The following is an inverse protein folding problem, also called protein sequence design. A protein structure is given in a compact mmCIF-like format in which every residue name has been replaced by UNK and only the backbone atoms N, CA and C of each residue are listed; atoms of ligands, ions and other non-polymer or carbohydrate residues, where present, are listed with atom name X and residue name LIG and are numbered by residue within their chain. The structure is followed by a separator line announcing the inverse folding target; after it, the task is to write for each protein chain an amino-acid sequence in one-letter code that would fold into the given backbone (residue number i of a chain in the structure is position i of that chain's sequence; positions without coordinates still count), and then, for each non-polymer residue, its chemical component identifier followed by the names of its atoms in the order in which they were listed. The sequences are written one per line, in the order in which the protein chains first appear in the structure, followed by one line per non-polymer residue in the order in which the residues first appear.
data_IF_515668084551
#
_entry.id   IF_515668084551
#
_cell.length_a   1.000
_cell.length_b   1.000
_cell.length_c   1.000
_cell.angle_alpha   90.00
_cell.angle_beta   90.00
_cell.angle_gamma   90.00
#
_symmetry.space_group_name_H-M   'P 1'
#
loop_
_entity.id
_entity.type
_entity.pdbx_description
1 polymer ?
#
# COMPACT_ATOMS: atom_id res chain seq x y z
N UNK A 1 -32.76 -2.99 -40.21
CA UNK A 1 -31.73 -1.98 -38.96
C UNK A 1 -30.94 -0.94 -39.54
N UNK A 2 -31.07 0.02 -39.11
CA UNK A 2 -30.06 0.71 -40.09
C UNK A 2 -28.81 0.67 -39.05
N UNK A 3 -27.29 0.72 -40.04
CA UNK A 3 -26.12 0.86 -39.12
C UNK A 3 -25.91 1.83 -38.20
N UNK A 4 -26.36 2.94 -38.77
CA UNK A 4 -26.38 4.22 -38.19
C UNK A 4 -27.41 4.16 -36.45
N UNK A 5 -28.67 3.41 -36.52
CA UNK A 5 -28.97 3.53 -35.03
C UNK A 5 -28.28 1.99 -34.53
N UNK A 6 -27.45 1.19 -35.40
CA UNK A 6 -26.79 0.14 -34.15
C UNK A 6 -25.43 1.14 -33.49
N UNK A 7 -24.80 2.37 -34.39
CA UNK A 7 -23.62 3.01 -33.86
C UNK A 7 -24.36 4.18 -32.59
N UNK A 8 -25.50 4.34 -33.04
CA UNK A 8 -25.77 5.47 -31.73
C UNK A 8 -26.25 4.42 -30.63
N UNK A 9 -27.31 3.20 -30.42
CA UNK A 9 -27.04 2.27 -29.60
C UNK A 9 -25.56 2.27 -28.80
N UNK A 10 -24.85 1.34 -29.33
CA UNK A 10 -23.37 1.26 -29.37
C UNK A 10 -22.74 2.50 -28.71
N UNK A 11 -22.88 3.61 -29.04
CA UNK A 11 -22.13 5.01 -28.88
C UNK A 11 -23.13 5.08 -27.35
N UNK A 12 -24.27 5.02 -27.31
CA UNK A 12 -25.13 5.27 -26.11
C UNK A 12 -24.54 4.14 -24.93
N UNK A 13 -24.25 2.69 -25.37
CA UNK A 13 -23.73 1.96 -24.44
C UNK A 13 -22.72 2.31 -24.31
N UNK A 14 -22.08 2.72 -24.69
CA UNK A 14 -20.96 2.95 -24.29
C UNK A 14 -20.50 4.05 -23.51
N UNK A 15 -21.76 5.04 -23.63
CA UNK A 15 -21.65 6.15 -23.04
C UNK A 15 -21.94 5.73 -22.04
N UNK A 16 -23.40 5.10 -21.71
CA UNK A 16 -23.76 4.70 -20.14
C UNK A 16 -23.16 3.97 -19.40
N UNK A 17 -21.96 2.96 -20.12
CA UNK A 17 -21.40 1.64 -20.20
C UNK A 17 -19.83 2.58 -19.99
N UNK A 18 -19.73 4.04 -19.60
CA UNK A 18 -18.15 4.78 -19.22
C UNK A 18 -18.46 4.11 -17.81
N UNK A 19 -17.73 3.09 -17.32
CA UNK A 19 -17.13 2.32 -16.12
C UNK A 19 -17.95 3.59 -15.04
N UNK A 20 -18.67 3.59 -14.34
CA UNK A 20 -18.94 5.07 -13.08
C UNK A 20 -16.88 5.11 -12.39
N UNK A 21 -16.28 5.55 -13.11
CA UNK A 21 -15.20 5.19 -12.60
C UNK A 21 -15.28 4.98 -11.38
N UNK A 22 -15.15 3.89 -10.60
CA UNK A 22 -15.17 3.99 -9.03
C UNK A 22 -13.84 5.08 -8.04
N UNK A 23 -14.93 5.54 -7.17
CA UNK A 23 -13.86 6.77 -6.87
C UNK A 23 -12.68 6.15 -6.07
N UNK A 24 -11.55 5.55 -6.33
CA UNK A 24 -10.41 5.49 -6.48
C UNK A 24 -9.28 5.79 -5.75
N UNK A 25 -8.66 5.61 -4.72
CA UNK A 25 -8.03 6.23 -3.67
C UNK A 25 -6.59 5.20 -4.20
N UNK A 26 -5.66 5.72 -4.21
CA UNK A 26 -4.24 5.01 -4.42
C UNK A 26 -3.80 5.32 -2.62
N UNK A 27 -2.84 4.48 -1.74
CA UNK A 27 -2.17 4.24 -0.60
C UNK A 27 -0.83 3.90 -1.11
N UNK A 28 0.82 4.46 -0.69
CA UNK A 28 1.31 3.89 -1.18
C UNK A 28 2.33 3.50 0.43
N UNK A 29 2.77 2.90 0.33
CA UNK A 29 3.72 2.29 1.52
C UNK A 29 4.59 0.89 1.12
N UNK A 30 5.67 1.38 1.98
CA UNK A 30 6.48 -0.49 2.38
C UNK A 30 6.40 -1.35 3.22
N UNK A 31 5.59 -0.89 4.26
CA UNK A 31 4.94 -2.34 4.86
C UNK A 31 5.84 -3.28 5.99
N UNK A 32 6.72 -2.18 6.06
CA UNK A 32 8.23 -3.29 6.66
C UNK A 32 8.13 -3.14 8.18
N UNK A 33 7.32 -3.80 8.93
CA UNK A 33 5.76 -4.46 8.66
C UNK A 33 5.03 -3.51 8.50
N UNK A 34 3.71 -4.42 8.05
CA UNK A 34 2.32 -3.58 8.07
C UNK A 34 2.04 -3.82 9.63
N UNK A 35 1.66 -2.25 10.08
CA UNK A 35 1.31 -1.76 11.25
C UNK A 35 -0.33 -1.25 11.70
N UNK A 36 -0.60 -1.27 12.95
CA UNK A 36 -1.89 -0.60 13.03
C UNK A 36 -1.72 1.06 12.37
N UNK A 37 -1.13 1.63 12.51
CA UNK A 37 -1.00 3.23 11.86
C UNK A 37 -1.62 2.77 10.56
N UNK A 38 -1.23 1.90 9.35
CA UNK A 38 -1.80 1.38 8.32
C UNK A 38 -2.86 0.84 8.11
N UNK A 39 -3.17 0.20 8.72
CA UNK A 39 -4.42 -0.15 8.79
C UNK A 39 -5.90 0.68 9.39
N UNK A 40 -5.49 1.55 10.43
CA UNK A 40 -6.35 2.51 10.78
C UNK A 40 -6.34 3.95 9.02
N UNK A 41 -5.07 4.13 8.68
CA UNK A 41 -4.90 4.77 7.50
C UNK A 41 -5.85 4.19 6.41
N UNK A 42 -5.80 2.92 6.20
CA UNK A 42 -6.68 2.27 4.97
C UNK A 42 -8.17 2.33 5.30
N UNK A 43 -8.60 2.27 6.74
CA UNK A 43 -9.80 2.28 7.28
C UNK A 43 -10.38 3.97 7.03
N UNK A 44 -9.53 4.94 6.84
CA UNK A 44 -9.92 6.30 6.98
C UNK A 44 -9.86 6.79 5.46
N UNK A 45 -9.13 6.06 4.60
CA UNK A 45 -9.16 6.11 3.09
C UNK A 45 -10.90 5.56 2.65
N UNK A 46 -10.82 4.49 3.11
CA UNK A 46 -12.11 3.49 2.63
C UNK A 46 -13.84 4.38 3.00
N UNK A 47 -13.58 5.33 4.00
CA UNK A 47 -14.84 5.90 4.08
C UNK A 47 -14.81 7.50 3.19
N UNK A 48 -13.84 7.25 2.08
CA UNK A 48 -13.93 8.74 1.54
C UNK A 48 -14.14 8.79 -0.23
N UNK A 49 -13.70 6.99 -0.45
CA UNK A 49 -13.85 6.08 -1.76
C UNK A 49 -13.96 4.82 -1.81
N UNK A 50 -14.65 4.83 -3.34
CA UNK A 50 -15.60 3.52 -3.10
C UNK A 50 -14.44 2.06 -2.95
N UNK A 51 -13.33 2.21 -3.52
CA UNK A 51 -12.03 1.45 -3.31
C UNK A 51 -11.10 1.97 -3.10
N UNK A 52 -9.81 0.72 -2.65
CA UNK A 52 -8.37 1.45 -2.44
C UNK A 52 -7.26 0.68 -3.60
N UNK A 53 -6.35 1.34 -3.61
CA UNK A 53 -5.22 0.38 -4.24
C UNK A 53 -4.32 0.92 -3.15
N UNK A 54 -4.18 -0.24 -2.62
CA UNK A 54 -2.39 -0.14 -1.48
C UNK A 54 -1.51 -0.71 -2.32
N UNK A 55 -0.28 -0.07 -2.52
CA UNK A 55 0.67 -0.11 -3.93
C UNK A 55 1.72 -0.45 -2.37
N UNK A 56 2.51 -1.61 -2.52
CA UNK A 56 3.57 -2.30 -1.98
C UNK A 56 5.04 -1.56 -2.52
N UNK A 57 5.60 -0.31 -2.11
CA UNK A 57 6.43 0.13 -3.01
C UNK A 57 8.21 -0.79 -2.41
N UNK A 58 8.86 -0.22 -2.92
CA UNK A 58 10.61 -1.07 -3.12
C UNK A 58 10.40 -2.49 -3.14
N UNK A 59 9.38 -2.93 -4.16
CA UNK A 59 8.69 -4.31 -4.10
C UNK A 59 10.07 -5.07 -4.55
N UNK A 60 10.95 -4.86 -5.19
CA UNK A 60 12.20 -5.35 -5.40
C UNK A 60 13.31 -5.69 -4.19
N UNK A 61 12.66 -4.81 -3.34
CA UNK A 61 14.23 -5.04 -2.38
C UNK A 61 13.37 -5.77 -1.92
N UNK A 62 14.36 -6.83 -0.85
CA UNK A 62 14.09 -7.90 0.64
C UNK A 62 15.21 -8.12 1.00
N UNK A 63 15.29 -8.77 2.31
CA UNK A 63 16.47 -9.67 2.95
C UNK A 63 17.56 -8.60 3.34
N UNK A 64 17.44 -7.22 3.80
CA UNK A 64 18.11 -6.16 4.13
C UNK A 64 17.62 -5.28 5.38
N UNK A 65 18.47 -5.05 6.32
CA UNK A 65 17.81 -4.35 7.56
C UNK A 65 16.69 -3.18 7.26
N UNK A 66 16.81 -2.60 6.08
CA UNK A 66 15.44 -1.19 5.71
C UNK A 66 14.50 -2.14 5.35
N UNK A 67 14.59 -3.56 4.57
CA UNK A 67 13.25 -4.37 3.84
C UNK A 67 13.32 -5.59 4.49
N UNK A 68 13.42 -6.22 5.52
CA UNK A 68 13.49 -7.78 5.53
C UNK A 68 12.81 -8.54 5.03
N UNK A 69 11.21 -8.42 4.72
CA UNK A 69 10.24 -8.72 4.23
C UNK A 69 10.46 -8.75 2.56
N UNK A 70 9.77 -9.21 2.10
CA UNK A 70 9.49 -9.95 0.65
C UNK A 70 8.48 -8.81 -0.18
N UNK A 71 8.25 -8.90 -1.11
CA UNK A 71 7.11 -8.29 -1.53
C UNK A 71 5.71 -9.30 -1.04
N UNK A 72 5.66 -10.46 -1.61
CA UNK A 72 4.61 -11.92 -1.18
C UNK A 72 4.30 -11.92 0.22
N UNK A 73 5.66 -11.67 1.26
CA UNK A 73 5.01 -11.54 2.68
C UNK A 73 4.27 -10.77 3.28
N UNK A 74 4.98 -9.14 2.22
CA UNK A 74 4.04 -8.29 2.88
C UNK A 74 2.96 -7.60 2.05
N UNK A 75 2.62 -8.75 0.94
CA UNK A 75 1.08 -8.74 0.32
C UNK A 75 0.17 -9.67 1.70
N UNK A 76 0.87 -11.09 1.75
CA UNK A 76 0.29 -11.74 3.22
C UNK A 76 -0.30 -10.64 4.44
N UNK A 77 0.57 -10.06 4.94
CA UNK A 77 0.62 -9.24 6.37
C UNK A 77 -0.81 -8.39 6.53
N UNK A 78 -0.51 -7.77 5.60
CA UNK A 78 -1.85 -6.53 4.82
C UNK A 78 -2.68 -7.13 4.56
N UNK A 79 -3.10 -8.21 3.60
CA UNK A 79 -4.31 -9.17 3.49
C UNK A 79 -4.84 -9.81 4.74
N UNK A 80 -4.22 -10.55 5.22
CA UNK A 80 -4.43 -11.06 6.70
C UNK A 80 -4.97 -9.88 8.52
N UNK A 81 -4.17 -8.53 8.01
CA UNK A 81 -4.71 -7.80 8.51
C UNK A 81 -6.00 -6.92 8.30
N UNK A 82 -6.24 -6.79 6.91
CA UNK A 82 -7.42 -6.58 6.64
C UNK A 82 -8.70 -7.46 6.67
N UNK A 83 -8.70 -8.47 6.24
CA UNK A 83 -9.55 -9.87 6.93
C UNK A 83 -9.73 -10.00 8.03
N UNK A 84 -9.06 -9.99 9.26
CA UNK A 84 -9.39 -9.73 10.74
C UNK A 84 -10.11 -8.83 10.80
N UNK A 85 -9.96 -7.51 10.06
CA UNK A 85 -10.22 -6.04 10.78
C UNK A 85 -11.74 -6.15 9.51
N UNK A 86 -12.35 -7.18 9.43
CA UNK A 86 -13.55 -7.54 8.82
C UNK A 86 -13.49 -6.21 7.52
N UNK A 87 -12.55 -5.95 6.95
CA UNK A 87 -12.33 -5.16 5.27
C UNK A 87 -12.67 -5.50 4.41
N UNK A 88 -13.96 -4.84 3.55
CA UNK A 88 -14.22 -5.52 2.46
C UNK A 88 -13.47 -5.80 1.16
N UNK A 89 -13.29 -7.02 1.12
CA UNK A 89 -11.79 -7.07 0.07
C UNK A 89 -11.86 -6.68 -1.07
N UNK A 90 -13.42 -6.89 -1.36
CA UNK A 90 -13.52 -6.86 -3.05
C UNK A 90 -13.86 -5.06 -3.31
N UNK A 91 -13.56 -4.29 -2.38
CA UNK A 91 -12.83 -2.93 -2.47
C UNK A 91 -11.49 -3.03 -2.72
N UNK A 92 -10.36 -3.96 -2.28
CA UNK A 92 -9.09 -3.29 -2.22
C UNK A 92 -7.95 -4.01 -3.42
N UNK A 93 -7.24 -3.68 -3.59
CA UNK A 93 -6.30 -3.77 -5.04
C UNK A 93 -4.89 -4.14 -3.97
N UNK A 94 -4.45 -4.89 -3.90
CA UNK A 94 -2.71 -4.58 -3.70
C UNK A 94 -1.45 -4.67 -4.48
N UNK A 95 -0.81 -4.26 -4.81
CA UNK A 95 -0.15 -4.15 -5.86
C UNK A 95 1.14 -4.05 -5.51
N UNK A 96 2.41 -4.96 -5.55
CA UNK A 96 3.78 -4.34 -5.53
C UNK A 96 4.45 -3.68 -6.86
N UNK A 97 4.78 -2.43 -6.34
CA UNK A 97 5.45 -2.05 -7.43
C UNK A 97 7.25 -1.81 -7.09
N UNK A 98 8.05 -2.01 -8.00
CA UNK A 98 9.53 -2.04 -7.72
C UNK A 98 9.64 0.07 -7.85
N UNK A 99 10.74 0.56 -7.18
CA UNK A 99 11.33 1.53 -7.21
C UNK A 99 11.81 1.99 -8.81
N UNK A 100 11.68 3.19 -9.35
CA UNK A 100 12.63 3.08 -10.43
C UNK A 100 13.70 4.22 -10.05
N UNK A 101 14.44 4.34 -10.89
CA UNK A 101 15.70 4.80 -10.59
C UNK A 101 15.75 6.98 -10.60
N UNK A 102 14.67 7.15 -11.57
CA UNK A 102 14.36 8.65 -11.60
C UNK A 102 13.06 8.99 -10.63
N UNK A 103 12.88 9.57 -9.77
CA UNK A 103 11.58 10.31 -9.53
C UNK A 103 10.69 10.80 -10.44
N UNK A 104 11.45 11.72 -11.24
CA UNK A 104 10.29 12.19 -12.56
C UNK A 104 9.31 11.28 -12.77
N UNK A 105 9.71 9.32 -13.53
CA UNK A 105 9.29 8.57 -13.99
C UNK A 105 8.33 7.46 -12.95
N UNK A 106 8.38 7.99 -11.30
CA UNK A 106 7.83 6.95 -10.86
C UNK A 106 6.19 6.99 -10.72
N UNK A 107 5.72 8.74 -10.84
CA UNK A 107 4.62 8.21 -10.88
C UNK A 107 3.66 7.50 -12.43
N UNK A 108 4.64 8.07 -13.84
CA UNK A 108 3.82 6.54 -14.78
C UNK A 108 4.16 5.77 -14.69
N UNK A 109 5.13 4.94 -13.79
CA UNK A 109 5.76 3.67 -13.55
C UNK A 109 4.73 3.24 -13.08
N UNK A 110 4.16 3.62 -11.88
CA UNK A 110 3.18 3.01 -10.98
C UNK A 110 1.20 3.12 -11.89
N UNK A 111 1.41 3.76 -12.21
CA UNK A 111 0.29 4.09 -13.34
C UNK A 111 0.19 2.82 -14.52
N UNK A 112 1.32 2.51 -14.79
CA UNK A 112 1.40 1.28 -15.90
C UNK A 112 1.16 -0.04 -14.75
N UNK A 113 1.84 -0.16 -13.41
CA UNK A 113 1.38 -0.90 -12.67
C UNK A 113 -0.22 -1.37 -12.11
N UNK A 114 -0.72 -0.62 -11.49
CA UNK A 114 -2.13 -0.08 -11.03
C UNK A 114 -3.35 0.25 -12.14
N UNK A 115 -4.19 -0.19 -11.44
CA UNK A 115 -5.76 0.40 -11.98
C UNK A 115 -6.15 1.42 -12.10
N UNK A 116 -6.60 2.10 -12.43
CA UNK A 116 -6.81 3.81 -12.52
C UNK A 116 -7.68 3.92 -10.95
N UNK A 117 -6.85 5.36 -10.90
CA UNK A 117 -7.32 5.86 -9.61
C UNK A 117 -7.40 7.82 -9.79
N UNK A 118 -7.99 8.10 -9.04
CA UNK A 118 -8.79 9.00 -9.06
C UNK A 118 -8.06 10.22 -7.77
N UNK A 119 -7.81 9.52 -6.78
CA UNK A 119 -6.82 10.28 -5.53
C UNK A 119 -6.18 10.10 -4.64
N UNK A 120 -4.86 10.27 -4.41
CA UNK A 120 -3.69 9.98 -3.83
C UNK A 120 -3.65 10.42 -2.55
N UNK A 121 -3.29 9.22 -1.63
CA UNK A 121 -3.77 9.34 -0.02
C UNK A 121 -2.15 9.33 0.60
N UNK A 122 -1.57 10.75 0.88
CA UNK A 122 -0.09 10.40 1.44
C UNK A 122 0.59 11.64 2.50
N UNK A 123 1.24 11.06 3.01
CA UNK A 123 1.46 12.36 4.18
C UNK A 123 2.85 12.48 4.44
N UNK A 124 3.63 11.50 2.87
CA UNK A 124 5.10 11.20 2.82
C UNK A 124 5.60 12.09 1.72
N UNK A 125 6.11 13.60 1.98
CA UNK A 125 6.31 14.93 1.23
C UNK A 125 6.94 14.56 -0.23
N UNK A 126 7.29 13.79 -0.38
CA UNK A 126 8.28 13.72 -2.12
C UNK A 126 6.92 13.11 -2.46
N UNK A 127 6.46 11.77 -1.85
CA UNK A 127 4.88 11.36 -2.79
C UNK A 127 3.77 11.94 -2.90
N UNK A 128 3.99 13.29 -2.44
CA UNK A 128 3.06 13.90 -2.69
C UNK A 128 3.44 15.27 -3.73
N UNK A 129 4.49 15.35 -3.44
CA UNK A 129 5.04 16.85 -4.62
C UNK A 129 5.57 15.87 -5.78
N UNK A 130 5.44 14.94 -5.76
CA UNK A 130 5.42 14.11 -7.30
C UNK A 130 3.90 13.94 -7.68
N UNK A 131 3.07 13.13 -6.83
CA UNK A 131 1.78 13.48 -7.99
C UNK A 131 1.32 14.60 -8.02
N UNK A 132 1.71 15.30 -6.76
CA UNK A 132 0.60 17.17 -7.76
C UNK A 132 1.42 17.46 -8.55
N UNK A 133 2.56 17.29 -8.73
CA UNK A 133 3.25 17.93 -10.27
C UNK A 133 2.63 17.32 -11.53
N UNK A 134 2.23 15.73 -11.54
CA UNK A 134 1.74 15.27 -11.93
C UNK A 134 -0.29 15.32 -12.12
N UNK A 135 -0.76 16.26 -11.82
CA UNK A 135 -1.90 16.79 -11.53
C UNK A 135 -3.30 15.94 -10.53
N UNK A 136 -2.47 15.32 -9.96
CA UNK A 136 -3.22 14.12 -9.21
C UNK A 136 -3.70 14.92 -7.97
N UNK A 137 -5.00 14.77 -7.28
CA UNK A 137 -5.61 15.24 -6.41
C UNK A 137 -5.17 14.40 -4.99
N UNK A 138 -4.34 15.04 -4.12
CA UNK A 138 -3.25 14.41 -2.91
C UNK A 138 -3.87 15.09 -1.80
N UNK A 139 -4.80 14.01 -1.01
CA UNK A 139 -5.08 14.30 0.43
C UNK A 139 -4.32 13.73 1.16
N UNK A 140 -3.95 14.49 2.58
CA UNK A 140 -3.62 13.73 3.87
C UNK A 140 -4.25 13.12 4.52
N UNK A 141 -3.39 12.26 5.07
CA UNK A 141 -4.76 11.35 5.95
C UNK A 141 -4.37 11.77 7.40
N UNK A 142 -5.27 11.82 8.18
CA UNK A 142 -5.04 12.03 9.49
C UNK A 142 -4.71 10.65 10.50
N UNK A 143 -3.37 10.83 10.84
CA UNK A 143 -3.02 9.84 11.52
C UNK A 143 -2.95 10.10 12.94
N UNK A 144 -3.62 9.43 13.63
CA UNK A 144 -3.82 8.65 15.23
C UNK A 144 -2.22 8.08 15.35
N UNK A 145 -1.74 9.04 16.34
CA UNK A 145 -0.22 8.62 17.03
C UNK A 145 0.65 8.19 15.99
N UNK A 146 1.26 9.49 14.84
CA UNK A 146 2.49 9.14 13.84
C UNK A 146 3.45 8.03 14.64
N UNK A 147 3.38 9.29 15.65
CA UNK A 147 4.87 8.86 16.52
C UNK A 147 5.07 7.49 17.35
N UNK A 148 3.87 6.67 17.76
CA UNK A 148 3.70 5.12 17.92
C UNK A 148 3.75 4.35 16.95
N UNK A 149 3.06 4.78 15.70
CA UNK A 149 3.86 3.47 14.78
C UNK A 149 4.25 4.27 13.50
N UNK A 150 5.74 3.51 13.72
CA UNK A 150 6.99 3.43 12.20
C UNK A 150 7.37 2.11 12.75
N UNK A 151 7.16 1.79 11.36
CA UNK A 151 7.83 0.10 10.93
C UNK A 151 9.56 0.17 11.43
N UNK A 152 10.32 1.48 11.17
CA UNK A 152 11.33 1.38 11.63
C UNK A 152 11.71 1.20 13.28
N UNK A 153 11.02 1.75 14.01
CA UNK A 153 10.99 1.67 15.32
C UNK A 153 10.41 0.37 15.95
N UNK A 154 9.31 0.18 15.02
CA UNK A 154 9.24 -1.40 15.03
C UNK A 154 10.19 -2.83 14.96
N UNK A 155 11.05 -2.20 14.32
CA UNK A 155 12.10 -3.65 13.82
C UNK A 155 13.47 -3.40 14.63
N UNK A 156 13.80 -1.63 15.23
CA UNK A 156 14.03 -1.79 16.30
C UNK A 156 14.15 -2.55 17.41
N UNK A 157 12.88 -2.11 18.12
CA UNK A 157 12.38 -2.85 19.29
C UNK A 157 12.42 -4.80 18.73
N UNK A 158 12.09 -5.46 17.27
CA UNK A 158 12.27 -6.69 17.10
C UNK A 158 13.53 -7.01 17.95
N UNK A 159 14.94 -5.77 16.80
CA UNK A 159 16.21 -6.35 17.28
C UNK A 159 16.75 -6.70 19.10
N UNK A 160 15.81 -5.53 19.50
CA UNK A 160 16.24 -5.47 21.00
C UNK A 160 15.68 -6.33 22.28
N UNK A 161 14.75 -7.02 21.49
CA UNK A 161 13.32 -7.88 22.10
C UNK A 161 12.68 -6.94 22.92
N UNK A 162 12.62 -5.77 22.49
CA UNK A 162 11.64 -4.90 23.30
C UNK A 162 10.11 -6.01 22.56
N UNK A 163 9.15 -4.75 23.89
CA UNK A 163 7.62 -5.16 22.81
C UNK A 163 7.11 -4.58 21.77
N UNK A 164 6.73 -5.21 20.31
CA UNK A 164 6.54 -4.77 19.62
C UNK A 164 5.42 -5.15 18.87
N UNK A 165 4.76 -5.99 19.78
CA UNK A 165 3.08 -6.81 19.05
C UNK A 165 1.99 -6.13 18.99
N UNK A 166 2.41 -5.27 20.17
CA UNK A 166 1.28 -4.67 20.02
C UNK A 166 1.05 -3.05 19.34
N UNK A 167 1.84 -3.16 18.59
CA UNK A 167 2.11 -1.79 17.74
C UNK A 167 1.66 -2.99 16.16
N UNK A 168 1.43 -3.58 15.72
CA UNK A 168 0.83 -4.41 14.72
C UNK A 168 -0.35 -5.34 15.12
N UNK A 169 -1.02 -5.67 14.10
CA UNK A 169 -2.13 -6.21 13.74
C UNK A 169 -1.89 -8.01 14.46
N UNK A 170 -2.58 -8.70 15.07
CA UNK A 170 -1.67 -10.32 15.72
C UNK A 170 -1.74 -10.73 14.33
N UNK A 171 -2.90 -11.14 13.60
CA UNK A 171 -2.67 -11.94 12.39
C UNK A 171 -0.67 -11.48 11.66
N UNK A 172 -0.45 -10.06 11.91
CA UNK A 172 1.05 -9.70 11.58
C UNK A 172 2.02 -10.32 12.35
N UNK A 173 1.97 -10.52 13.58
CA UNK A 173 2.95 -11.03 14.74
C UNK A 173 2.52 -12.31 14.01
N UNK A 174 1.48 -13.17 14.29
CA UNK A 174 1.48 -14.53 13.76
C UNK A 174 2.25 -15.24 12.74
N UNK A 175 2.28 -14.03 11.71
CA UNK A 175 2.72 -14.57 10.51
C UNK A 175 4.16 -14.48 9.80
N UNK A 176 4.54 -13.18 11.27
CA UNK A 176 6.17 -12.75 11.06
C UNK A 176 6.93 -14.17 11.89
N UNK A 177 6.74 -14.48 12.99
CA UNK A 177 6.61 -15.68 13.69
C UNK A 177 6.72 -16.92 12.63
N UNK A 178 5.86 -17.25 12.08
CA UNK A 178 5.73 -18.49 11.27
C UNK A 178 6.80 -18.60 10.15
N UNK A 179 7.62 -17.01 9.73
CA UNK A 179 8.24 -17.60 9.01
C UNK A 179 9.39 -17.12 9.30
N UNK A 180 9.77 -17.15 11.05
CA UNK A 180 10.96 -16.40 11.43
C UNK A 180 11.73 -15.16 11.10
N UNK A 181 10.85 -14.36 10.44
CA UNK A 181 10.86 -12.72 10.18
C UNK A 181 12.00 -12.51 11.47
N UNK A 182 11.90 -12.67 12.66
CA UNK A 182 12.92 -12.10 13.55
C UNK A 182 13.66 -12.38 13.86
N UNK A 183 14.36 -13.88 13.42
CA UNK A 183 15.67 -14.16 13.34
C UNK A 183 16.16 -13.86 12.32
N UNK A 184 15.27 -14.04 10.88
CA UNK A 184 15.82 -13.56 9.27
C UNK A 184 16.40 -11.71 9.60
N UNK A 185 15.68 -11.33 10.61
CA UNK A 185 15.79 -9.54 11.19
C UNK A 185 17.24 -9.61 11.84
N UNK A 186 17.37 -10.13 12.56
CA UNK A 186 18.80 -9.88 13.65
C UNK A 186 19.83 -10.66 12.93
N UNK A 187 19.60 -11.60 12.14
CA UNK A 187 20.98 -12.18 11.30
C UNK A 187 21.42 -11.31 10.13
N UNK A 188 20.62 -10.53 9.33
CA UNK A 188 20.62 -9.27 8.73
C UNK A 188 21.52 -8.18 9.11
N UNK A 189 21.20 -7.85 10.50
CA UNK A 189 21.55 -6.72 11.32
C UNK A 189 22.94 -7.17 11.89
N UNK A 190 23.54 -8.47 11.78
CA UNK A 190 24.76 -9.01 11.92
C UNK A 190 25.56 -8.46 10.80
N UNK A 191 25.17 -9.25 9.97
CA UNK A 191 25.56 -8.85 8.19
C UNK A 191 25.84 -7.44 7.78
N UNK A 192 25.02 -6.59 7.93
CA UNK A 192 25.12 -4.83 7.60
C UNK A 192 26.02 -4.59 8.75
N UNK A 193 26.52 -4.90 9.97
CA UNK A 193 28.14 -4.06 10.83
C UNK A 193 29.33 -4.80 10.31
N UNK A 194 29.41 -5.48 9.21
CA UNK A 194 30.85 -5.75 9.00
C UNK A 194 31.68 -5.22 8.20
#
# INVERSE_FOLDING_TARGET
MNIESQIIKATIYLRGNVEKMNNRGLYVGRFQPFHKGHLEAIREVLKKVEEIVIVIGSAQYSHNIHNPFTAGERIVMVRQALEAANVDYSKVWIVPVPDVHLHMLWVSALEGYTPHFNIVFSNEPLTRRLFMENKYKVKKITFFERKQYNSTSIREKMLTNERWEDLVPISVVEYITKIDGINRLRDLNRTDNV
#
